data_IF_557334071709
#
_entry.id   IF_557334071709
#
_cell.length_a   1.000
_cell.length_b   1.000
_cell.length_c   1.000
_cell.angle_alpha   90.00
_cell.angle_beta   90.00
_cell.angle_gamma   90.00
#
_symmetry.space_group_name_H-M   'P 1'
#
loop_
_entity.id
_entity.type
_entity.pdbx_description
1 polymer ?
#
# COMPACT_ATOMS: atom_id res chain seq x y z
N UNK A 1 10.85 -2.16 -5.29
CA UNK A 1 10.88 -1.13 -5.09
C UNK A 1 11.40 -0.56 -3.34
N UNK A 2 12.08 0.45 -3.32
CA UNK A 2 12.20 1.04 -1.56
C UNK A 2 11.56 1.60 -1.22
N UNK A 3 12.30 2.35 -0.17
CA UNK A 3 11.61 3.21 1.22
C UNK A 3 11.85 4.55 0.35
N UNK A 4 12.82 5.17 0.18
CA UNK A 4 12.96 5.83 -0.53
C UNK A 4 12.27 5.68 -1.59
N UNK A 5 12.50 5.55 -2.71
CA UNK A 5 11.46 5.50 -3.99
C UNK A 5 9.96 6.06 -2.78
N UNK A 6 9.40 5.41 -2.51
CA UNK A 6 8.06 5.22 -1.85
C UNK A 6 8.22 6.55 -1.35
N UNK A 7 8.79 6.99 -0.85
CA UNK A 7 8.64 8.57 -0.51
C UNK A 7 8.45 9.75 -1.01
N UNK A 8 8.90 9.54 -2.13
CA UNK A 8 8.74 10.13 -3.81
C UNK A 8 7.00 10.34 -4.53
N UNK A 9 6.40 9.01 -4.10
CA UNK A 9 5.15 8.78 -4.85
C UNK A 9 4.08 9.52 -4.12
N UNK A 10 3.11 9.75 -4.54
CA UNK A 10 1.10 10.01 -3.82
C UNK A 10 0.78 8.76 -3.74
N UNK A 11 1.04 7.39 -4.96
CA UNK A 11 -0.02 6.17 -4.70
C UNK A 11 1.32 5.08 -5.33
N UNK A 12 0.85 4.30 -4.44
CA UNK A 12 1.39 2.74 -5.36
C UNK A 12 0.03 1.65 -5.53
N UNK A 13 0.32 0.87 -6.31
CA UNK A 13 -0.58 -0.34 -6.18
C UNK A 13 -0.55 -1.25 -5.57
N UNK A 14 -1.51 -1.81 -5.08
CA UNK A 14 -1.78 -3.04 -3.78
C UNK A 14 -0.65 -4.22 -4.14
N UNK A 15 -0.11 -4.55 -5.16
CA UNK A 15 0.79 -5.54 -5.24
C UNK A 15 2.61 -4.75 -4.48
N UNK A 16 2.81 -3.54 -5.14
CA UNK A 16 3.68 -2.87 -4.94
C UNK A 16 3.87 -2.84 -3.47
N UNK A 17 2.45 -2.34 -2.34
CA UNK A 17 2.77 -2.59 -1.10
C UNK A 17 3.00 -3.48 -0.86
N UNK A 18 2.24 -4.76 -0.88
CA UNK A 18 2.24 -6.23 -0.84
C UNK A 18 4.16 -6.26 -0.31
N UNK A 19 4.95 -5.94 -1.69
CA UNK A 19 6.15 -6.18 -1.83
C UNK A 19 6.91 -5.18 -0.96
N UNK A 20 6.60 -4.37 -0.62
CA UNK A 20 7.45 -3.86 0.38
C UNK A 20 7.13 -4.08 2.18
N UNK A 21 5.80 -4.88 2.29
CA UNK A 21 5.39 -5.22 3.44
C UNK A 21 6.16 -6.86 3.60
N UNK A 22 6.44 -7.25 2.97
CA UNK A 22 7.09 -8.37 2.62
C UNK A 22 5.73 -9.80 2.82
N UNK A 23 4.77 -9.60 1.94
CA UNK A 23 3.13 -10.30 1.91
C UNK A 23 2.79 -10.67 0.20
N UNK A 24 2.08 -11.96 0.02
CA UNK A 24 1.85 -11.87 -1.24
C UNK A 24 1.02 -11.25 -1.49
N UNK A 25 0.78 -10.96 -3.23
CA UNK A 25 -0.12 -10.59 -3.83
C UNK A 25 -1.54 -10.49 -2.98
N UNK A 26 -2.03 -12.01 -3.16
CA UNK A 26 -2.79 -12.74 -2.48
C UNK A 26 -3.01 -11.69 -0.99
N UNK A 27 -2.50 -11.87 -0.30
CA UNK A 27 -2.85 -11.03 1.20
C UNK A 27 -2.78 -9.79 1.06
N UNK A 28 -1.62 -9.12 0.24
CA UNK A 28 -2.57 -7.56 -0.17
C UNK A 28 -3.60 -7.12 -0.76
N UNK A 29 -4.38 -8.01 -1.56
CA UNK A 29 -5.53 -7.64 -2.16
C UNK A 29 -6.04 -7.96 -0.75
N UNK A 30 -6.40 -8.72 -0.04
CA UNK A 30 -7.39 -8.99 1.53
C UNK A 30 -7.53 -7.75 2.04
N UNK A 31 -5.83 -7.44 2.81
CA UNK A 31 -5.85 -6.48 3.26
C UNK A 31 -6.26 -5.47 2.55
N UNK A 32 -6.27 -4.92 1.22
CA UNK A 32 -6.58 -3.54 0.85
C UNK A 32 -8.68 -3.53 0.72
N UNK A 33 -8.96 -5.40 1.01
CA UNK A 33 -10.28 -5.16 1.03
C UNK A 33 -10.89 -5.72 2.45
N UNK A 34 -10.42 -5.62 3.40
CA UNK A 34 -10.77 -5.42 4.82
C UNK A 34 -10.23 -3.99 5.68
N UNK A 35 -9.50 -3.64 5.02
CA UNK A 35 -8.92 -1.81 5.28
C UNK A 35 -7.71 -2.16 6.03
N UNK A 36 -7.39 -3.32 6.07
CA UNK A 36 -5.96 -3.22 6.78
C UNK A 36 -4.90 -1.73 6.20
N UNK A 37 -4.65 -2.15 4.66
CA UNK A 37 -3.71 -1.80 4.12
C UNK A 37 -4.73 0.10 3.27
N UNK A 38 -4.20 1.39 4.10
CA UNK A 38 -4.66 2.38 3.22
C UNK A 38 -4.97 2.95 1.82
N UNK A 39 -5.96 2.40 1.30
CA UNK A 39 -6.65 2.48 -0.16
C UNK A 39 -7.57 3.97 -0.56
N UNK A 40 -7.39 4.02 -1.73
CA UNK A 40 -8.49 4.82 -2.58
C UNK A 40 -8.69 4.23 -3.71
N UNK A 41 -10.21 4.37 -3.53
CA UNK A 41 -11.04 3.94 -4.64
C UNK A 41 -11.03 4.89 -5.61
N UNK A 42 -10.36 4.38 -7.03
CA UNK A 42 -10.41 5.99 -8.09
C UNK A 42 -11.08 4.84 -9.23
N UNK A 43 -12.53 4.88 -9.36
CA UNK A 43 -13.14 4.04 -10.64
C UNK A 43 -13.20 2.32 -10.12
N UNK A 44 -12.79 2.20 -11.18
CA UNK A 44 -12.21 0.43 -11.27
C UNK A 44 -11.06 0.49 -10.46
N UNK A 45 -10.09 1.21 -10.57
CA UNK A 45 -8.85 1.38 -9.96
C UNK A 45 -8.74 1.12 -8.13
N UNK A 46 -7.69 0.61 -7.80
CA UNK A 46 -7.86 0.05 -6.25
C UNK A 46 -5.97 0.44 -6.22
N UNK A 47 -5.16 1.52 -5.67
CA UNK A 47 -4.52 2.13 -5.34
C UNK A 47 -4.21 2.28 -3.68
N UNK A 48 -2.51 2.50 -3.24
CA UNK A 48 -2.22 2.88 -1.65
C UNK A 48 -1.90 3.92 -1.50
N UNK A 49 -2.32 4.59 -0.91
CA UNK A 49 -1.69 5.96 -0.46
C UNK A 49 -0.35 5.61 -0.12
N UNK A 50 0.70 6.15 -0.42
CA UNK A 50 2.24 5.74 -0.41
C UNK A 50 2.41 6.94 1.20
N UNK A 51 2.14 7.73 1.98
CA UNK A 51 2.12 8.79 2.71
C UNK A 51 1.58 7.50 3.92
N UNK A 52 0.05 7.31 3.86
CA UNK A 52 -1.00 6.42 5.04
C UNK A 52 0.05 5.37 5.10
N UNK A 53 0.62 4.63 4.47
CA UNK A 53 1.72 3.14 3.96
C UNK A 53 2.86 3.66 5.18
N UNK A 54 3.71 4.64 4.79
CA UNK A 54 4.16 5.07 6.01
C UNK A 54 4.01 5.17 7.64
N UNK A 55 3.10 5.88 7.30
CA UNK A 55 2.52 6.47 9.02
C UNK A 55 2.41 5.08 9.32
N UNK A 56 1.34 4.18 8.89
CA UNK A 56 1.51 3.15 9.62
C UNK A 56 2.70 2.02 10.05
N UNK A 57 4.01 2.45 9.43
CA UNK A 57 5.34 1.58 9.81
C UNK A 57 5.78 2.29 11.15
N UNK A 58 5.77 4.06 10.79
CA UNK A 58 6.23 4.75 11.87
C UNK A 58 5.75 4.94 12.97
N UNK A 59 5.00 4.10 13.11
CA UNK A 59 3.61 4.09 14.69
C UNK A 59 3.90 3.06 15.37
N UNK A 60 4.66 3.65 16.69
CA UNK A 60 5.01 2.87 17.63
C UNK A 60 3.43 2.81 18.86
#
# INVERSE_FOLDING_TARGET
MTIDELRSRLTITVPEAGELLGIGRRQAYSAAKDGTLPVLHIGSRVVVKAQALLDLLEAN
#
